data_IF_357509428760
#
_entry.id   IF_357509428760
#
_cell.length_a   1.000
_cell.length_b   1.000
_cell.length_c   1.000
_cell.angle_alpha   90.00
_cell.angle_beta   90.00
_cell.angle_gamma   90.00
#
_symmetry.space_group_name_H-M   'P 1'
#
loop_
_entity.id
_entity.type
_entity.pdbx_description
1 polymer ?
#
# COMPACT_ATOMS: atom_id res chain seq x y z
N UNK A 1 -21.13 -5.06 -25.57
CA UNK A 1 -22.22 -5.58 -27.00
C UNK A 1 -21.59 -7.06 -27.02
N UNK A 2 -22.66 -8.37 -26.02
CA UNK A 2 -22.28 -9.82 -26.98
C UNK A 2 -24.00 -9.64 -26.04
N UNK A 3 -24.58 -10.04 -26.57
CA UNK A 3 -26.25 -10.78 -26.21
C UNK A 3 -26.13 -12.11 -26.38
N UNK A 4 -25.15 -12.97 -26.24
CA UNK A 4 -25.77 -14.41 -26.44
C UNK A 4 -27.04 -15.06 -25.81
N UNK A 5 -28.27 -15.65 -26.60
CA UNK A 5 -29.24 -16.08 -25.98
C UNK A 5 -28.58 -17.33 -26.57
N UNK A 6 -28.61 -18.32 -24.99
CA UNK A 6 -29.26 -19.20 -24.57
C UNK A 6 -30.17 -20.48 -24.73
N UNK A 7 -30.28 -20.88 -25.85
CA UNK A 7 -32.07 -21.42 -26.14
C UNK A 7 -31.45 -23.14 -25.85
N UNK A 8 -32.48 -23.65 -24.71
CA UNK A 8 -32.53 -25.34 -24.33
C UNK A 8 -33.49 -25.58 -24.96
N UNK A 9 -33.46 -26.53 -26.03
CA UNK A 9 -34.26 -27.25 -26.99
C UNK A 9 -34.53 -28.75 -25.79
N UNK A 10 -35.68 -28.51 -25.17
CA UNK A 10 -36.49 -29.56 -24.61
C UNK A 10 -37.58 -30.25 -25.61
N UNK A 11 -37.44 -30.84 -26.25
CA UNK A 11 -38.62 -31.57 -26.56
C UNK A 11 -39.92 -32.06 -26.41
N UNK A 12 -40.77 -31.76 -26.36
CA UNK A 12 -42.78 -31.80 -26.72
C UNK A 12 -43.54 -31.62 -27.31
N UNK A 13 -43.57 -31.89 -28.56
CA UNK A 13 -44.57 -31.95 -29.48
C UNK A 13 -45.98 -31.40 -28.56
N UNK A 14 -46.59 -29.98 -28.74
CA UNK A 14 -47.64 -29.85 -28.48
C UNK A 14 -48.28 -28.46 -29.36
N UNK A 15 -49.11 -28.31 -30.21
CA UNK A 15 -49.43 -27.09 -31.57
C UNK A 15 -49.53 -25.98 -30.66
N UNK A 16 -49.53 -25.09 -31.18
CA UNK A 16 -49.96 -24.02 -31.43
C UNK A 16 -50.44 -22.62 -30.77
N UNK A 17 -49.37 -21.54 -30.13
CA UNK A 17 -49.86 -20.52 -29.47
C UNK A 17 -48.54 -19.61 -29.66
N UNK A 18 -48.56 -18.43 -30.55
CA UNK A 18 -47.26 -17.80 -30.65
C UNK A 18 -47.05 -17.68 -29.54
N UNK A 19 -45.19 -17.55 -29.64
CA UNK A 19 -44.72 -17.32 -28.23
C UNK A 19 -44.37 -16.21 -28.34
N UNK A 20 -45.03 -15.27 -27.90
CA UNK A 20 -44.53 -14.01 -26.82
C UNK A 20 -43.92 -14.54 -26.06
N UNK A 21 -42.81 -14.05 -26.13
CA UNK A 21 -40.90 -14.06 -25.60
C UNK A 21 -41.59 -13.57 -23.68
N UNK A 22 -41.64 -14.79 -23.18
CA UNK A 22 -42.50 -14.64 -22.08
C UNK A 22 -41.21 -14.07 -21.35
N UNK A 23 -40.77 -13.13 -20.80
CA UNK A 23 -39.71 -12.81 -20.03
C UNK A 23 -39.69 -13.07 -18.15
N UNK A 24 -39.16 -14.59 -18.12
CA UNK A 24 -38.69 -14.70 -17.70
C UNK A 24 -37.71 -14.23 -16.51
N UNK A 25 -37.70 -13.67 -15.43
CA UNK A 25 -36.64 -13.53 -14.82
C UNK A 25 -35.75 -14.28 -13.74
N UNK A 26 -34.44 -15.01 -14.13
CA UNK A 26 -33.78 -15.77 -13.72
C UNK A 26 -33.82 -15.73 -11.92
N UNK A 27 -33.91 -16.47 -11.11
CA UNK A 27 -33.57 -15.74 -9.63
C UNK A 27 -32.31 -16.76 -9.32
N UNK A 28 -31.54 -16.05 -8.37
CA UNK A 28 -30.28 -16.59 -8.19
C UNK A 28 -30.12 -18.10 -7.32
N UNK A 29 -31.27 -18.51 -6.53
CA UNK A 29 -31.02 -19.15 -6.37
C UNK A 29 -31.56 -20.53 -7.77
N UNK A 30 -32.61 -20.31 -8.67
CA UNK A 30 -32.52 -21.48 -9.82
C UNK A 30 -30.92 -21.42 -10.45
N UNK A 31 -30.10 -20.13 -10.61
CA UNK A 31 -28.89 -20.32 -11.32
C UNK A 31 -27.81 -20.97 -10.34
N UNK A 32 -28.14 -21.10 -8.74
CA UNK A 32 -27.07 -21.82 -8.40
C UNK A 32 -27.24 -23.41 -8.59
N UNK A 33 -28.81 -23.60 -8.71
CA UNK A 33 -29.28 -25.05 -9.04
C UNK A 33 -28.46 -25.65 -10.20
N UNK A 34 -28.55 -24.80 -11.17
CA UNK A 34 -28.13 -25.26 -12.53
C UNK A 34 -26.35 -25.29 -12.51
N UNK A 35 -25.64 -24.43 -11.97
CA UNK A 35 -24.62 -24.39 -11.74
C UNK A 35 -23.97 -25.55 -10.43
N UNK A 36 -24.74 -26.22 -9.92
CA UNK A 36 -24.01 -26.85 -9.18
C UNK A 36 -24.28 -28.42 -10.10
N UNK A 37 -25.22 -28.62 -10.64
CA UNK A 37 -25.05 -30.03 -11.86
C UNK A 37 -24.42 -29.91 -12.52
N UNK A 38 -23.34 -29.03 -12.73
CA UNK A 38 -22.22 -29.05 -13.49
C UNK A 38 -21.27 -30.16 -13.10
N UNK A 39 -20.74 -30.98 -14.14
CA UNK A 39 -20.04 -31.43 -13.68
C UNK A 39 -18.27 -31.10 -13.80
N UNK A 40 -17.93 -31.53 -12.65
CA UNK A 40 -15.91 -31.65 -12.76
C UNK A 40 -15.72 -31.67 -14.41
N UNK A 41 -15.98 -32.25 -15.11
CA UNK A 41 -15.57 -32.62 -16.76
C UNK A 41 -15.69 -31.17 -17.60
N UNK A 42 -17.04 -31.03 -17.57
CA UNK A 42 -17.69 -29.79 -18.13
C UNK A 42 -17.05 -28.48 -17.40
N UNK A 43 -16.31 -28.38 -16.27
CA UNK A 43 -16.36 -27.19 -15.78
C UNK A 43 -14.82 -27.19 -16.39
N UNK A 44 -13.96 -28.07 -16.41
CA UNK A 44 -12.57 -27.59 -16.88
C UNK A 44 -12.71 -27.66 -18.68
N UNK A 45 -13.55 -27.83 -19.34
CA UNK A 45 -14.00 -27.38 -20.52
C UNK A 45 -14.24 -26.38 -20.69
N UNK A 46 -15.18 -25.60 -19.45
CA UNK A 46 -15.63 -24.22 -19.50
C UNK A 46 -14.37 -23.79 -19.10
N UNK A 47 -13.17 -23.98 -18.85
CA UNK A 47 -12.23 -23.04 -18.59
C UNK A 47 -11.75 -22.86 -17.18
N UNK A 48 -12.45 -23.46 -15.85
CA UNK A 48 -12.77 -23.47 -14.13
C UNK A 48 -11.86 -24.70 -13.52
N UNK A 49 -10.99 -24.33 -13.38
CA UNK A 49 -10.57 -25.48 -12.28
C UNK A 49 -11.54 -25.93 -10.91
N UNK A 50 -12.07 -27.26 -11.07
CA UNK A 50 -12.51 -27.34 -9.99
C UNK A 50 -12.53 -27.57 -8.64
N UNK A 51 -11.12 -27.70 -8.30
CA UNK A 51 -10.46 -27.00 -6.82
C UNK A 51 -10.42 -25.75 -6.70
N UNK A 52 -10.44 -24.69 -7.62
CA UNK A 52 -10.15 -23.49 -7.20
C UNK A 52 -11.12 -22.58 -7.27
N UNK A 53 -11.93 -22.67 -8.40
CA UNK A 53 -13.06 -21.92 -9.02
C UNK A 53 -14.16 -22.49 -9.91
N UNK A 54 -15.12 -23.10 -8.86
CA UNK A 54 -16.00 -23.92 -9.36
C UNK A 54 -17.16 -22.60 -10.09
N UNK A 55 -18.00 -22.91 -10.77
CA UNK A 55 -19.25 -22.33 -11.49
C UNK A 55 -20.08 -21.51 -10.37
N UNK A 56 -20.33 -22.37 -9.21
CA UNK A 56 -21.47 -22.44 -8.60
C UNK A 56 -21.07 -21.31 -7.47
N UNK A 57 -19.82 -21.55 -7.12
CA UNK A 57 -18.92 -20.43 -6.34
C UNK A 57 -19.20 -18.67 -6.54
N UNK A 58 -19.62 -18.35 -7.88
CA UNK A 58 -19.90 -17.12 -8.24
C UNK A 58 -20.93 -16.61 -7.71
N UNK A 59 -21.92 -17.26 -6.98
CA UNK A 59 -22.92 -17.28 -6.65
C UNK A 59 -22.87 -16.90 -4.62
N UNK A 60 -22.92 -15.84 -3.94
CA UNK A 60 -22.54 -15.59 -2.86
C UNK A 60 -23.41 -16.08 -1.89
N UNK A 61 -23.25 -17.55 -1.31
CA UNK A 61 -24.16 -17.69 -0.29
C UNK A 61 -23.95 -17.54 0.95
N UNK A 62 -22.67 -16.91 1.31
CA UNK A 62 -21.91 -16.98 2.69
C UNK A 62 -20.83 -15.53 2.31
N UNK A 63 -21.18 -14.66 3.09
CA UNK A 63 -20.38 -13.46 2.60
C UNK A 63 -19.42 -12.80 3.65
N UNK A 64 -17.94 -13.69 3.20
CA UNK A 64 -16.55 -13.49 4.47
C UNK A 64 -16.72 -11.52 4.84
N UNK A 65 -16.80 -11.48 6.49
CA UNK A 65 -16.52 -9.96 6.57
C UNK A 65 -15.33 -9.77 7.25
N UNK A 66 -14.39 -8.63 6.51
CA UNK A 66 -13.12 -8.66 6.46
C UNK A 66 -12.98 -7.97 8.09
N UNK A 67 -11.82 -8.10 8.75
CA UNK A 67 -11.12 -8.45 10.16
C UNK A 67 -11.16 -6.60 9.91
N UNK A 68 -10.88 -6.16 11.30
CA UNK A 68 -10.67 -4.78 11.92
C UNK A 68 -9.33 -4.66 10.91
N UNK A 69 -8.31 -5.00 10.78
CA UNK A 69 -7.43 -4.41 10.40
C UNK A 69 -7.47 -3.83 8.79
N UNK A 70 -9.10 -4.56 8.09
CA UNK A 70 -8.94 -3.29 6.41
C UNK A 70 -9.96 -2.94 6.90
N UNK A 71 -10.79 -2.63 7.76
CA UNK A 71 -11.84 -1.84 8.23
C UNK A 71 -11.14 -0.70 9.59
N UNK A 72 -10.37 -0.28 9.74
CA UNK A 72 -10.03 0.80 10.98
C UNK A 72 -11.00 1.88 11.22
N UNK A 73 -11.38 2.06 12.30
CA UNK A 73 -11.70 2.85 13.46
C UNK A 73 -11.04 4.45 13.74
N UNK A 74 -11.71 4.92 13.40
CA UNK A 74 -10.94 6.25 13.34
C UNK A 74 -11.60 6.81 14.20
N UNK A 75 -10.67 6.94 16.02
CA UNK A 75 -11.09 7.36 17.14
C UNK A 75 -10.45 9.12 17.34
N UNK A 76 -11.52 10.07 17.44
CA UNK A 76 -11.00 11.26 17.83
C UNK A 76 -11.09 11.14 19.24
N UNK A 77 -9.48 12.25 19.80
CA UNK A 77 -9.92 12.32 21.55
C UNK A 77 -11.35 12.93 21.79
N UNK A 78 -12.21 12.64 22.29
CA UNK A 78 -13.82 13.21 23.20
C UNK A 78 -14.77 13.40 22.19
N UNK A 79 -14.45 12.48 21.07
CA UNK A 79 -15.71 12.68 19.85
C UNK A 79 -16.00 11.08 20.14
N UNK A 80 -17.00 10.80 19.32
CA UNK A 80 -17.87 9.37 18.87
C UNK A 80 -16.98 8.51 17.74
N UNK A 81 -16.94 7.52 17.98
CA UNK A 81 -15.72 6.81 16.97
C UNK A 81 -16.07 6.51 15.75
N UNK A 82 -15.64 7.47 14.53
CA UNK A 82 -15.74 7.25 13.11
C UNK A 82 -15.73 5.91 12.75
N UNK A 83 -16.31 4.94 12.24
CA UNK A 83 -16.26 3.67 11.46
C UNK A 83 -16.20 3.80 9.97
N UNK A 84 -15.36 3.17 9.58
CA UNK A 84 -14.69 2.54 8.09
C UNK A 84 -16.20 2.78 7.43
N UNK A 85 -16.12 3.22 6.26
CA UNK A 85 -17.44 2.76 4.98
C UNK A 85 -17.81 1.63 4.87
N UNK A 86 -16.75 0.36 4.85
CA UNK A 86 -16.89 -0.90 4.59
C UNK A 86 -17.84 -0.77 6.00
N UNK A 87 -17.72 -0.81 6.75
CA UNK A 87 -18.48 -1.01 8.41
C UNK A 87 -19.80 -0.40 8.59
N UNK A 88 -19.55 0.48 7.89
CA UNK A 88 -21.48 1.09 7.45
C UNK A 88 -22.25 0.18 6.85
N UNK A 89 -21.37 -0.13 5.39
CA UNK A 89 -22.03 -0.63 4.67
C UNK A 89 -22.94 -2.23 4.89
N UNK A 90 -21.80 -2.84 5.69
CA UNK A 90 -21.91 -4.65 6.48
C UNK A 90 -23.10 -3.83 7.60
N UNK A 91 -23.12 -3.10 8.43
CA UNK A 91 -23.94 -3.07 9.13
C UNK A 91 -25.68 -3.20 8.22
N UNK A 92 -25.59 -2.09 7.45
CA UNK A 92 -26.67 -2.47 6.41
C UNK A 92 -26.99 -3.48 5.83
N UNK A 93 -25.81 -4.45 5.04
CA UNK A 93 -26.31 -5.51 4.42
C UNK A 93 -26.48 -6.59 5.63
N UNK A 94 -26.66 -6.37 7.02
CA UNK A 94 -27.08 -7.51 8.32
C UNK A 94 -28.28 -6.72 8.53
N UNK A 95 -28.43 -5.51 8.52
CA UNK A 95 -30.04 -5.65 8.51
C UNK A 95 -31.18 -5.82 7.61
N UNK A 96 -30.62 -5.98 6.69
CA UNK A 96 -31.43 -6.25 5.61
C UNK A 96 -31.89 -7.61 5.38
N UNK A 97 -30.68 -8.47 5.81
CA UNK A 97 -30.40 -9.52 5.72
C UNK A 97 -31.09 -10.47 6.91
N UNK A 98 -31.15 -9.60 8.19
CA UNK A 98 -32.03 -10.09 9.12
C UNK A 98 -33.60 -9.62 8.80
N UNK A 99 -34.16 -8.51 8.51
CA UNK A 99 -35.15 -7.83 7.49
C UNK A 99 -36.00 -9.04 6.83
N UNK A 100 -35.47 -9.88 5.41
CA UNK A 100 -35.65 -10.60 4.81
C UNK A 100 -35.77 -11.70 5.24
N UNK A 101 -35.26 -12.47 6.90
CA UNK A 101 -35.32 -13.81 7.17
C UNK A 101 -36.92 -13.51 8.37
N UNK A 102 -37.16 -12.31 8.54
CA UNK A 102 -38.09 -11.86 9.70
C UNK A 102 -39.33 -12.00 8.67
N UNK A 103 -39.14 -11.34 8.10
CA UNK A 103 -40.02 -11.30 6.30
C UNK A 103 -40.88 -12.85 5.68
N UNK A 104 -39.83 -13.80 5.57
CA UNK A 104 -40.22 -15.08 5.08
C UNK A 104 -40.60 -15.94 5.95
N UNK A 105 -40.01 -15.48 7.69
CA UNK A 105 -40.26 -16.46 8.91
C UNK A 105 -41.73 -15.92 8.99
N UNK A 106 -42.15 -14.87 8.60
CA UNK A 106 -43.78 -14.44 8.94
C UNK A 106 -44.62 -14.51 7.69
N UNK A 107 -44.54 -15.74 7.13
CA UNK A 107 -45.46 -15.61 5.19
C UNK A 107 -45.23 -14.59 4.53
N UNK A 108 -44.48 -12.96 4.59
CA UNK A 108 -45.08 -11.85 3.68
C UNK A 108 -45.49 -12.36 2.09
N UNK A 109 -46.06 -11.48 1.81
CA UNK A 109 -46.14 -11.40 0.59
C UNK A 109 -45.12 -11.65 -0.49
N UNK A 110 -45.43 -12.74 -2.12
CA UNK A 110 -43.96 -13.20 -2.23
C UNK A 110 -43.15 -11.36 -3.26
N UNK A 111 -43.99 -10.23 -3.33
CA UNK A 111 -43.79 -8.91 -3.85
C UNK A 111 -42.77 -8.26 -2.88
N UNK A 112 -42.80 -8.60 -1.20
CA UNK A 112 -42.13 -8.00 -0.36
C UNK A 112 -40.95 -8.41 -0.03
N UNK A 113 -40.84 -10.13 -0.70
CA UNK A 113 -39.68 -10.70 -0.39
C UNK A 113 -39.01 -10.64 -1.69
N UNK A 114 -39.40 -10.52 -3.21
CA UNK A 114 -38.46 -9.91 -3.88
C UNK A 114 -38.06 -8.17 -4.10
N UNK A 115 -38.54 -7.74 -3.29
CA UNK A 115 -38.06 -6.60 -2.55
C UNK A 115 -37.01 -6.06 -2.03
N UNK A 116 -37.62 -6.95 -1.14
CA UNK A 116 -36.10 -7.24 0.13
C UNK A 116 -35.05 -7.80 -0.51
N UNK A 117 -34.88 -9.14 -1.31
CA UNK A 117 -34.02 -10.01 -2.17
C UNK A 117 -33.15 -8.67 -2.84
N UNK A 118 -33.58 -7.83 -3.61
CA UNK A 118 -33.50 -6.68 -4.59
C UNK A 118 -32.52 -5.68 -4.04
N UNK A 119 -32.94 -5.41 -2.30
CA UNK A 119 -32.62 -4.17 -1.68
C UNK A 119 -31.03 -5.20 -1.30
N UNK A 120 -31.12 -6.27 -0.62
CA UNK A 120 -30.10 -7.43 -0.49
C UNK A 120 -28.87 -7.24 -0.86
N UNK A 121 -29.34 -8.26 -2.53
CA UNK A 121 -28.32 -7.52 -3.25
C UNK A 121 -27.58 -6.72 -4.36
N UNK A 122 -28.41 -5.41 -3.56
CA UNK A 122 -28.05 -3.81 -4.07
C UNK A 122 -26.81 -3.55 -2.88
N UNK A 123 -26.94 -3.98 -1.80
CA UNK A 123 -25.90 -3.47 -0.84
C UNK A 123 -24.52 -4.70 -0.94
N UNK A 124 -24.86 -5.79 -1.06
CA UNK A 124 -23.77 -6.71 -1.06
C UNK A 124 -22.82 -6.24 -2.59
N UNK A 125 -23.71 -6.01 -3.57
CA UNK A 125 -22.93 -5.23 -5.12
C UNK A 125 -22.47 -4.20 -4.67
N UNK A 126 -22.94 -3.26 -4.33
CA UNK A 126 -22.51 -1.93 -3.51
C UNK A 126 -21.31 -1.85 -2.72
N UNK A 127 -21.12 -2.98 -1.75
CA UNK A 127 -19.81 -3.62 -1.08
C UNK A 127 -19.08 -3.49 -1.91
N UNK A 128 -19.04 -4.16 -2.91
CA UNK A 128 -17.89 -4.93 -3.72
C UNK A 128 -17.77 -3.23 -4.25
N UNK A 129 -18.58 -3.25 -5.23
CA UNK A 129 -18.41 -2.34 -6.73
C UNK A 129 -19.66 -1.20 -6.53
N UNK A 130 -19.21 0.40 -5.83
CA UNK A 130 -20.16 1.39 -5.61
C UNK A 130 -20.36 2.15 -7.17
N UNK A 131 -19.79 1.47 -8.42
CA UNK A 131 -19.17 2.48 -9.82
C UNK A 131 -20.44 1.59 -10.90
N UNK A 132 -21.48 0.66 -10.48
CA UNK A 132 -22.34 -0.05 -11.50
C UNK A 132 -22.97 0.85 -11.89
N UNK A 133 -22.49 1.11 -13.67
CA UNK A 133 -23.61 1.83 -14.29
C UNK A 133 -25.14 1.34 -14.46
N UNK A 134 -26.01 2.25 -13.98
CA UNK A 134 -27.52 1.85 -14.09
C UNK A 134 -28.27 1.88 -12.42
N UNK A 135 -27.08 1.67 -11.66
CA UNK A 135 -27.70 1.63 -10.26
C UNK A 135 -27.58 2.76 -9.67
N UNK A 136 -27.99 3.27 -8.60
CA UNK A 136 -27.75 4.60 -7.92
C UNK A 136 -26.41 4.32 -6.42
N UNK A 137 -25.72 5.02 -6.77
CA UNK A 137 -24.52 4.99 -5.64
C UNK A 137 -25.03 5.01 -4.43
N UNK A 138 -24.61 4.51 -3.81
CA UNK A 138 -24.86 4.38 -2.07
C UNK A 138 -23.96 5.10 -1.56
N UNK A 139 -24.12 5.99 -0.40
CA UNK A 139 -23.73 7.55 -0.31
C UNK A 139 -23.91 7.22 1.30
N UNK A 140 -23.38 7.96 1.97
CA UNK A 140 -23.64 8.17 3.39
C UNK A 140 -24.09 8.91 3.63
N UNK A 141 -24.43 9.47 5.45
CA UNK A 141 -25.98 10.58 5.45
C UNK A 141 -25.03 11.95 4.80
N UNK A 142 -24.07 12.23 5.01
CA UNK A 142 -23.31 13.45 4.13
C UNK A 142 -23.34 13.41 2.36
N UNK A 143 -24.26 12.96 1.71
CA UNK A 143 -24.39 12.37 0.30
C UNK A 143 -23.01 11.94 -0.51
N UNK A 144 -21.97 11.84 0.53
CA UNK A 144 -20.93 11.02 0.19
C UNK A 144 -20.67 10.15 -0.41
N UNK A 145 -20.28 9.52 -1.58
CA UNK A 145 -20.30 8.21 -2.26
C UNK A 145 -19.04 7.27 -0.88
N UNK A 146 -19.83 5.88 -0.38
CA UNK A 146 -19.27 5.52 -0.17
C UNK A 146 -17.67 4.33 -0.77
N UNK A 147 -16.87 4.13 -0.23
CA UNK A 147 -15.26 4.26 -0.73
C UNK A 147 -15.58 2.39 -0.52
N UNK A 148 -16.05 1.38 -2.02
CA UNK A 148 -16.07 0.38 -2.38
C UNK A 148 -14.73 -0.52 -2.42
N UNK A 149 -14.79 -1.73 -2.43
CA UNK A 149 -13.41 -2.48 -2.13
C UNK A 149 -12.90 -2.28 -3.17
N UNK A 150 -13.46 -2.33 -4.12
CA UNK A 150 -12.97 -2.36 -5.49
C UNK A 150 -12.21 -0.78 -6.27
N UNK A 151 -12.86 -0.01 -5.41
CA UNK A 151 -12.49 1.56 -5.41
C UNK A 151 -11.33 1.79 -4.69
N UNK A 152 -10.92 0.79 -3.61
CA UNK A 152 -9.81 1.15 -2.90
C UNK A 152 -8.42 0.11 -3.33
N UNK A 153 -8.94 -0.72 -4.64
CA UNK A 153 -7.95 -1.46 -5.42
C UNK A 153 -6.75 -0.72 -6.65
N UNK A 154 -8.16 -0.12 -7.56
CA UNK A 154 -7.87 0.96 -8.70
C UNK A 154 -7.64 2.42 -8.41
N UNK A 155 -7.34 2.65 -9.32
CA UNK A 155 -6.53 4.38 -9.26
C UNK A 155 -5.10 4.47 -9.21
N UNK A 156 -5.18 5.42 -9.42
CA UNK A 156 -3.46 6.45 -9.00
C UNK A 156 -3.32 6.24 -7.73
N UNK A 157 -4.20 6.41 -6.68
CA UNK A 157 -3.95 6.57 -5.45
C UNK A 157 -4.71 4.81 -4.90
N UNK A 158 -4.97 3.93 -5.41
CA UNK A 158 -5.70 2.96 -5.08
C UNK A 158 -4.26 2.08 -4.51
N UNK A 159 -4.56 0.89 -3.91
CA UNK A 159 -3.78 0.15 -3.02
C UNK A 159 -2.60 -0.53 -3.79
N UNK A 160 -2.99 -1.01 -5.07
CA UNK A 160 -1.55 -1.32 -5.83
C UNK A 160 -0.52 -0.69 -6.80
N UNK A 161 -1.42 0.43 -6.98
CA UNK A 161 -0.37 1.64 -7.49
C UNK A 161 0.46 2.45 -6.25
N UNK A 162 -0.31 3.09 -5.43
CA UNK A 162 -0.21 3.94 -4.35
C UNK A 162 0.49 3.18 -3.21
N UNK A 163 0.64 2.16 -2.95
CA UNK A 163 0.96 1.51 -1.46
C UNK A 163 1.85 0.61 -1.91
N UNK A 164 1.50 0.06 -2.81
CA UNK A 164 2.74 -1.81 -3.34
C UNK A 164 3.41 -1.08 -4.18
N UNK A 165 3.19 -0.29 -5.80
CA UNK A 165 4.07 -0.05 -7.24
C UNK A 165 4.89 1.22 -6.78
N UNK A 166 4.56 1.87 -5.77
CA UNK A 166 4.77 3.53 -5.37
C UNK A 166 4.84 3.54 -3.44
N UNK A 167 5.52 3.91 -2.82
CA UNK A 167 5.36 4.14 -1.26
C UNK A 167 6.23 5.02 -0.86
N UNK A 168 6.04 5.60 0.37
CA UNK A 168 6.36 6.53 1.12
C UNK A 168 7.64 6.12 1.97
N UNK A 169 8.76 6.23 1.54
CA UNK A 169 10.11 5.70 2.51
C UNK A 169 10.65 6.25 3.48
N UNK A 170 11.12 5.74 4.09
CA UNK A 170 11.93 6.37 5.64
C UNK A 170 13.43 6.23 4.89
N UNK A 171 13.72 6.72 6.41
CA UNK A 171 15.33 7.01 5.41
C UNK A 171 16.03 7.94 4.46
N UNK A 172 14.65 8.88 4.05
CA UNK A 172 14.96 9.90 2.99
C UNK A 172 15.05 11.23 3.28
N UNK A 173 15.65 12.23 2.48
CA UNK A 173 15.62 13.78 2.78
C UNK A 173 15.13 14.28 1.28
N UNK A 174 14.80 15.72 1.53
CA UNK A 174 14.69 16.33 -0.07
C UNK A 174 14.47 18.13 1.12
N UNK A 175 15.66 18.64 0.32
CA UNK A 175 15.82 19.78 0.22
C UNK A 175 15.83 20.64 -1.65
N UNK A 176 16.48 21.65 -1.46
CA UNK A 176 16.81 22.91 -2.87
C UNK A 176 18.15 22.14 -3.15
N UNK A 177 18.34 22.45 -4.07
CA UNK A 177 19.58 22.23 -4.68
C UNK A 177 20.33 23.76 -5.08
N UNK A 178 21.60 23.22 -5.29
CA UNK A 178 22.49 24.50 -5.72
C UNK A 178 24.12 24.03 -5.79
N UNK A 179 24.71 24.38 -7.03
CA UNK A 179 25.70 24.66 -7.13
C UNK A 179 27.07 24.37 -6.24
N UNK A 180 27.76 23.74 -6.59
CA UNK A 180 29.13 23.95 -5.96
C UNK A 180 30.43 23.17 -6.91
N UNK A 181 31.15 24.28 -7.54
CA UNK A 181 32.25 23.57 -8.52
C UNK A 181 33.04 22.47 -7.67
N UNK A 182 33.61 23.04 -6.05
CA UNK A 182 34.58 22.45 -5.90
C UNK A 182 34.53 20.59 -5.40
N UNK A 183 33.49 20.10 -5.58
CA UNK A 183 33.11 18.97 -4.91
C UNK A 183 33.13 18.27 -6.40
N UNK A 184 33.73 17.37 -5.91
CA UNK A 184 33.70 16.22 -6.88
C UNK A 184 32.34 15.22 -7.87
N UNK A 185 31.94 15.15 -9.08
CA UNK A 185 30.90 14.76 -9.42
C UNK A 185 30.44 13.78 -8.78
N UNK A 186 31.33 12.72 -8.56
CA UNK A 186 30.44 11.85 -7.70
C UNK A 186 30.54 11.73 -6.10
N UNK A 187 30.54 13.71 -5.69
CA UNK A 187 30.10 13.67 -4.12
C UNK A 187 29.13 14.89 -4.09
N UNK A 188 28.44 14.75 -2.95
CA UNK A 188 27.11 15.37 -2.52
C UNK A 188 27.46 15.78 -1.48
N UNK A 189 27.15 17.04 -1.54
CA UNK A 189 27.00 18.07 -0.28
C UNK A 189 25.66 18.06 0.52
N UNK A 190 25.99 17.51 1.67
CA UNK A 190 24.68 17.20 2.65
C UNK A 190 24.49 18.30 3.79
N UNK A 191 23.52 18.92 4.06
CA UNK A 191 23.18 20.12 5.57
C UNK A 191 23.84 18.54 7.01
N UNK A 192 24.53 19.35 7.59
CA UNK A 192 24.20 18.76 9.13
C UNK A 192 23.07 18.32 9.82
N UNK A 193 21.89 19.31 9.29
CA UNK A 193 20.53 18.67 10.16
C UNK A 193 20.23 17.51 9.37
N UNK A 194 20.15 17.57 8.17
CA UNK A 194 20.01 16.26 7.52
C UNK A 194 20.47 15.16 7.76
N UNK A 195 22.04 15.33 7.91
CA UNK A 195 23.00 14.06 7.98
C UNK A 195 22.92 13.29 9.77
N UNK A 196 22.09 14.33 10.82
CA UNK A 196 22.36 14.54 12.28
C UNK A 196 20.95 13.34 11.99
N UNK A 197 19.69 13.68 11.42
CA UNK A 197 18.68 12.90 11.50
C UNK A 197 18.69 12.07 10.85
N UNK A 198 19.36 11.60 9.88
CA UNK A 198 19.60 9.98 8.94
C UNK A 198 20.72 9.55 9.75
N UNK A 199 20.17 8.17 9.90
CA UNK A 199 21.15 7.64 10.30
C UNK A 199 21.38 6.49 9.30
N UNK A 200 22.33 5.37 9.70
CA UNK A 200 22.81 4.17 9.26
C UNK A 200 22.83 3.41 10.40
N UNK A 201 22.67 2.10 9.88
CA UNK A 201 22.94 0.68 11.59
C UNK A 201 23.94 0.00 10.88
N UNK A 202 24.93 0.36 11.58
CA UNK A 202 26.54 -0.13 11.75
C UNK A 202 26.40 -1.17 12.99
N UNK A 203 26.61 -2.76 12.34
CA UNK A 203 26.76 -3.56 13.35
C UNK A 203 28.39 -3.46 14.08
N UNK A 204 28.24 -3.78 15.22
CA UNK A 204 29.57 -3.62 16.12
C UNK A 204 30.76 -5.11 16.01
N UNK A 205 31.56 -4.51 15.77
CA UNK A 205 32.70 -5.23 15.40
C UNK A 205 33.69 -5.10 16.11
N UNK A 206 34.87 -5.90 16.43
CA UNK A 206 36.56 -5.73 17.02
C UNK A 206 36.61 -4.53 16.49
N UNK A 207 36.82 -4.39 14.87
CA UNK A 207 37.79 -3.34 14.30
C UNK A 207 36.75 -1.85 14.72
N UNK A 208 35.68 -1.87 14.84
CA UNK A 208 34.75 -0.53 15.14
C UNK A 208 34.17 -0.29 16.51
N UNK A 209 34.37 -0.84 17.32
CA UNK A 209 34.05 -1.09 18.78
C UNK A 209 34.11 0.26 19.11
N UNK A 210 35.60 0.77 19.65
CA UNK A 210 35.90 1.96 20.00
C UNK A 210 35.54 3.24 19.01
N UNK A 211 35.42 3.20 18.28
CA UNK A 211 34.90 4.72 17.50
C UNK A 211 33.22 4.50 17.39
N UNK A 212 32.81 3.49 17.69
CA UNK A 212 31.33 3.43 17.75
C UNK A 212 30.97 4.00 19.21
N UNK A 213 31.69 3.10 20.15
CA UNK A 213 31.48 4.00 21.40
C UNK A 213 31.56 5.26 21.64
N UNK A 214 32.78 5.86 20.90
CA UNK A 214 33.02 7.29 21.03
C UNK A 214 31.68 7.56 20.30
N UNK A 215 30.92 7.29 19.81
CA UNK A 215 29.81 8.24 19.00
C UNK A 215 28.58 8.00 19.78
N UNK A 216 28.70 7.00 20.44
CA UNK A 216 27.19 6.89 21.57
C UNK A 216 27.67 7.04 22.61
N UNK A 217 29.04 7.73 22.84
CA UNK A 217 29.47 8.69 24.39
C UNK A 217 28.93 10.15 24.39
N UNK A 218 29.28 10.55 22.62
CA UNK A 218 28.53 11.49 22.30
C UNK A 218 27.21 12.33 22.03
N UNK A 219 26.34 10.90 21.88
CA UNK A 219 25.22 10.67 22.20
C UNK A 219 24.58 11.76 20.55
N UNK A 220 22.91 11.88 20.74
CA UNK A 220 22.33 12.04 19.56
C UNK A 220 22.80 14.33 19.52
N UNK A 221 22.49 14.74 20.47
CA UNK A 221 22.95 16.20 20.81
C UNK A 221 23.95 16.55 20.08
N UNK A 222 25.19 15.84 19.70
CA UNK A 222 26.08 15.98 19.00
C UNK A 222 26.78 15.24 17.84
N UNK A 223 27.01 16.58 16.50
CA UNK A 223 27.96 15.93 15.40
C UNK A 223 29.14 15.83 15.74
N UNK A 224 29.41 14.25 15.02
CA UNK A 224 28.98 13.05 14.49
C UNK A 224 29.11 12.72 15.79
N UNK A 225 27.63 11.85 15.93
CA UNK A 225 27.16 10.97 17.16
C UNK A 225 26.30 9.99 16.71
N UNK A 226 25.39 9.22 17.48
CA UNK A 226 24.51 8.30 17.31
C UNK A 226 23.39 8.45 18.36
N UNK A 227 21.88 7.61 17.24
CA UNK A 227 20.43 8.06 17.98
C UNK A 227 20.10 7.08 18.51
N UNK A 228 20.16 5.82 18.38
CA UNK A 228 20.01 4.32 19.04
C UNK A 228 21.00 3.05 19.18
N UNK A 229 20.75 2.35 19.88
CA UNK A 229 21.39 0.96 20.29
C UNK A 229 20.58 0.21 20.02
N UNK A 230 20.65 -1.13 19.22
CA UNK A 230 20.03 -1.85 19.06
C UNK A 230 20.64 -3.57 19.52
N UNK A 231 20.23 -3.84 21.18
CA UNK A 231 21.14 -5.53 21.05
C UNK A 231 20.57 -6.11 20.32
N UNK A 232 21.23 -7.61 20.52
CA UNK A 232 21.02 -8.84 19.81
C UNK A 232 19.64 -8.86 20.52
N UNK A 233 18.71 -9.18 21.58
CA UNK A 233 17.61 -9.55 22.15
C UNK A 233 16.40 -8.32 21.14
N UNK A 234 17.08 -7.45 20.11
CA UNK A 234 15.92 -6.15 19.56
C UNK A 234 15.90 -5.44 20.30
N UNK A 235 16.22 -5.43 21.59
CA UNK A 235 15.59 -3.95 22.59
C UNK A 235 16.04 -2.48 21.99
N UNK A 236 15.71 -1.59 21.73
CA UNK A 236 15.96 -0.26 21.04
C UNK A 236 16.38 0.68 22.10
N UNK A 237 17.59 1.46 22.55
CA UNK A 237 18.12 2.31 23.45
C UNK A 237 17.90 3.33 22.51
N UNK A 238 17.08 4.29 23.26
CA UNK A 238 17.34 5.52 22.55
C UNK A 238 17.92 6.68 23.39
N UNK A 239 19.43 7.29 23.11
CA UNK A 239 20.44 8.06 23.34
C UNK A 239 19.85 9.09 23.83
N UNK A 240 18.75 10.16 23.53
CA UNK A 240 18.24 11.27 23.40
C UNK A 240 17.80 11.47 25.31
N UNK A 241 17.25 9.85 25.08
CA UNK A 241 16.36 9.99 26.86
C UNK A 241 17.86 9.99 27.92
N UNK A 242 19.11 10.29 28.11
CA UNK A 242 20.16 9.99 28.80
C UNK A 242 19.90 8.54 29.55
N UNK A 243 20.37 7.81 28.57
CA UNK A 243 20.64 6.37 29.42
C UNK A 243 21.32 6.13 30.09
N UNK A 244 21.15 5.24 30.95
CA UNK A 244 22.22 4.67 32.12
C UNK A 244 23.82 4.48 31.46
N UNK A 245 24.46 4.69 32.43
CA UNK A 245 26.02 4.62 31.79
C UNK A 245 26.11 3.12 31.41
N UNK A 246 25.38 1.72 32.15
CA UNK A 246 25.50 0.78 31.81
C UNK A 246 25.06 -0.09 30.65
N UNK A 247 23.82 0.64 30.29
CA UNK A 247 23.22 0.66 28.61
C UNK A 247 23.70 1.33 27.48
N UNK A 248 25.25 1.99 28.01
CA UNK A 248 25.75 2.89 26.90
C UNK A 248 27.20 1.88 26.16
N UNK A 249 27.59 0.76 27.00
CA UNK A 249 28.20 -0.28 26.56
C UNK A 249 28.11 -1.54 25.55
N UNK A 250 29.11 -1.03 24.52
CA UNK A 250 28.40 -1.90 23.34
C UNK A 250 29.33 -3.20 23.42
N UNK A 251 28.66 -4.15 22.49
CA UNK A 251 29.74 -5.49 22.42
C UNK A 251 28.99 -5.97 21.00
N UNK A 252 30.18 -7.04 20.46
CA UNK A 252 30.35 -7.11 19.29
C UNK A 252 29.05 -7.62 18.99
N UNK A 253 27.75 -7.79 17.72
CA UNK A 253 26.84 -7.92 17.03
C UNK A 253 25.50 -6.84 17.83
N UNK A 254 26.09 -6.10 18.56
CA UNK A 254 25.30 -4.93 18.69
C UNK A 254 24.89 -3.70 17.43
N UNK A 255 23.75 -3.06 17.10
CA UNK A 255 23.95 -2.38 15.95
C UNK A 255 23.78 -1.00 16.35
N UNK A 256 24.22 -0.19 15.90
CA UNK A 256 24.49 1.15 16.26
C UNK A 256 24.10 1.93 14.71
N UNK A 257 22.74 2.60 15.02
CA UNK A 257 22.49 3.69 14.54
C UNK A 257 23.24 5.04 14.54
N UNK A 258 23.69 5.34 13.83
CA UNK A 258 24.97 6.42 13.67
C UNK A 258 24.35 7.41 12.74
N UNK A 259 24.67 8.80 12.86
CA UNK A 259 24.31 9.94 12.20
C UNK A 259 24.81 9.17 10.94
N UNK A 260 24.78 9.69 9.70
CA UNK A 260 25.40 9.80 8.24
C UNK A 260 26.30 10.51 8.67
N UNK A 261 27.90 10.21 7.83
CA UNK A 261 28.75 10.86 8.20
C UNK A 261 29.82 11.28 6.32
N UNK A 262 30.87 11.61 6.43
CA UNK A 262 31.46 11.53 5.33
C UNK A 262 32.00 10.61 4.50
N UNK A 263 31.56 10.44 3.32
CA UNK A 263 31.98 9.21 2.46
C UNK A 263 30.82 8.14 2.53
N UNK A 264 29.77 8.34 3.45
CA UNK A 264 28.48 7.50 3.19
C UNK A 264 27.86 7.74 2.16
N UNK A 265 27.49 6.50 1.23
CA UNK A 265 26.79 6.17 -0.06
C UNK A 265 25.02 5.93 -0.19
N UNK A 266 24.80 7.07 -1.12
CA UNK A 266 23.48 7.60 -1.07
C UNK A 266 23.21 7.56 -2.58
N UNK A 267 21.96 6.89 -2.44
CA UNK A 267 21.27 7.13 -4.01
C UNK A 267 20.40 8.96 -3.86
N UNK A 268 20.97 9.48 -5.50
CA UNK A 268 20.36 10.59 -5.43
C UNK A 268 19.46 11.39 -6.49
N UNK A 269 17.84 11.53 -6.38
CA UNK A 269 16.92 11.72 -7.83
C UNK A 269 16.44 12.70 -7.96
N UNK A 270 15.90 13.51 -8.95
CA UNK A 270 15.13 14.15 -9.39
C UNK A 270 13.90 13.87 -10.04
N UNK A 271 12.91 14.53 -9.42
CA UNK A 271 11.25 13.97 -10.05
C UNK A 271 11.26 14.67 -10.83
N UNK A 272 10.33 14.68 -12.15
CA UNK A 272 10.29 13.13 -12.74
C UNK A 272 11.59 12.25 -12.76
N UNK A 273 11.76 11.12 -12.38
CA UNK A 273 12.62 10.07 -13.20
C UNK A 273 12.37 9.27 -14.43
N UNK A 274 12.80 9.74 -15.23
CA UNK A 274 12.11 9.37 -16.95
C UNK A 274 13.15 8.49 -17.53
N UNK A 275 14.94 8.73 -16.90
CA UNK A 275 16.12 8.06 -17.41
C UNK A 275 16.64 7.15 -16.05
N UNK A 276 17.60 6.39 -16.41
CA UNK A 276 17.95 5.31 -15.08
C UNK A 276 18.98 6.62 -14.28
N UNK A 277 19.75 7.81 -15.47
CA UNK A 277 20.38 8.53 -14.89
C UNK A 277 19.59 9.62 -13.74
N UNK A 278 18.77 9.54 -13.75
CA UNK A 278 17.86 10.45 -13.03
C UNK A 278 18.01 10.13 -11.72
N UNK A 279 18.46 8.68 -11.06
CA UNK A 279 18.69 8.09 -10.15
C UNK A 279 19.78 7.42 -9.95
N UNK A 280 21.20 8.13 -9.75
CA UNK A 280 22.27 7.53 -9.28
C UNK A 280 23.07 7.36 -7.85
N UNK A 281 24.18 6.99 -7.56
CA UNK A 281 24.59 6.83 -6.28
C UNK A 281 26.00 8.24 -6.01
N UNK A 282 25.62 8.42 -5.19
CA UNK A 282 26.93 9.49 -4.97
C UNK A 282 27.34 9.55 -3.28
N UNK A 283 28.64 9.77 -2.97
CA UNK A 283 29.54 10.29 -2.17
C UNK A 283 28.66 10.67 -0.74
N UNK A 284 28.91 11.38 0.10
CA UNK A 284 27.87 12.06 1.03
C UNK A 284 29.54 12.67 1.70
N UNK A 285 28.85 14.65 1.44
CA UNK A 285 30.09 15.33 2.07
C UNK A 285 29.86 16.24 2.88
N UNK A 286 29.62 16.45 4.17
CA UNK A 286 28.66 17.01 4.60
C UNK A 286 29.37 18.78 4.73
N UNK A 287 28.26 19.53 5.14
CA UNK A 287 28.58 20.61 4.89
C UNK A 287 27.63 21.32 5.73
N UNK A 288 27.82 22.91 5.96
CA UNK A 288 27.45 23.43 7.15
C UNK A 288 25.72 24.03 7.01
N UNK A 289 25.83 24.31 5.52
CA UNK A 289 24.79 25.15 5.24
C UNK A 289 22.80 24.37 5.05
N UNK A 290 22.36 24.58 4.16
CA UNK A 290 21.06 24.23 4.58
C UNK A 290 20.46 23.27 2.91
N UNK A 291 21.29 23.77 2.00
CA UNK A 291 20.55 23.09 0.73
C UNK A 291 21.64 21.88 0.35
N UNK A 292 21.12 20.74 -0.65
CA UNK A 292 22.12 19.76 -1.02
C UNK A 292 23.01 20.76 -2.66
N UNK A 293 24.21 20.35 -2.19
CA UNK A 293 25.34 20.78 -3.05
C UNK A 293 25.99 19.49 -4.15
N UNK A 294 25.52 20.03 -5.51
CA UNK A 294 26.52 19.19 -6.32
C UNK A 294 27.27 19.74 -7.45
N UNK A 295 28.32 18.96 -7.88
CA UNK A 295 29.22 19.28 -9.20
C UNK A 295 27.94 19.67 -10.32
N UNK A 296 28.43 20.59 -11.04
CA UNK A 296 27.87 21.59 -12.54
C UNK A 296 27.85 20.01 -13.44
N UNK A 297 28.97 19.34 -13.48
CA UNK A 297 28.65 18.31 -14.38
C UNK A 297 27.58 17.24 -14.50
N UNK A 298 26.96 17.44 -13.32
CA UNK A 298 26.01 16.04 -12.93
C UNK A 298 24.41 17.00 -13.22
N UNK A 299 24.10 18.12 -13.74
CA UNK A 299 23.32 18.57 -13.51
C UNK A 299 22.54 18.11 -15.27
N UNK A 300 22.97 18.23 -16.26
CA UNK A 300 22.44 17.69 -17.07
C UNK A 300 21.88 15.94 -17.17
N UNK A 301 22.34 14.83 -16.23
CA UNK A 301 21.54 13.94 -16.34
C UNK A 301 20.30 13.61 -15.53
N UNK A 302 20.29 14.32 -14.64
CA UNK A 302 19.26 14.80 -13.63
C UNK A 302 18.32 16.20 -14.27
N UNK A 303 18.77 16.16 -15.37
CA UNK A 303 17.46 17.53 -15.83
C UNK A 303 17.76 19.07 -15.13
N UNK A 304 18.56 18.97 -13.91
CA UNK A 304 18.53 19.84 -13.02
C UNK A 304 18.80 21.29 -13.29
N UNK A 305 18.56 22.31 -13.05
CA UNK A 305 18.86 24.10 -12.58
C UNK A 305 18.97 23.96 -11.47
N UNK A 306 19.18 25.81 -11.11
CA UNK A 306 19.68 26.26 -9.54
C UNK A 306 18.14 27.18 -9.06
N UNK A 307 17.24 27.16 -10.18
CA UNK A 307 16.01 28.38 -9.43
C UNK A 307 15.38 27.71 -8.88
N UNK A 308 15.36 27.13 -8.20
CA UNK A 308 14.75 26.29 -6.78
C UNK A 308 13.89 24.92 -6.93
N UNK A 309 14.97 23.99 -7.95
CA UNK A 309 14.43 23.03 -7.92
C UNK A 309 14.87 21.54 -6.75
N UNK A 310 14.43 20.99 -6.18
CA UNK A 310 14.23 19.79 -5.40
C UNK A 310 15.01 18.99 -5.61
N UNK A 311 15.62 18.24 -4.62
CA UNK A 311 15.76 16.28 -5.10
C UNK A 311 16.05 16.04 -3.61
N UNK A 312 15.62 14.85 -4.01
CA UNK A 312 15.26 13.74 -2.78
C UNK A 312 16.80 12.80 -2.47
N UNK A 313 17.26 12.08 -1.54
CA UNK A 313 18.22 11.58 -1.35
C UNK A 313 17.77 10.62 -0.47
N UNK A 314 17.99 9.72 -0.68
CA UNK A 314 17.69 7.94 -0.28
C UNK A 314 18.92 7.43 0.24
N UNK A 315 19.32 7.23 1.74
CA UNK A 315 20.70 6.54 2.69
C UNK A 315 19.69 4.82 2.75
N UNK A 316 20.74 4.26 2.04
CA UNK A 316 20.78 2.58 2.00
C UNK A 316 21.18 1.92 3.57
N UNK A 317 20.36 1.55 3.76
CA UNK A 317 20.35 0.41 5.21
C UNK A 317 21.15 -0.51 5.53
N UNK A 318 21.26 -1.35 4.09
CA UNK A 318 22.17 -2.42 4.44
C UNK A 318 23.39 -2.24 4.11
N UNK A 319 24.44 -3.18 4.44
CA UNK A 319 25.83 -3.24 3.61
C UNK A 319 25.71 -3.48 2.38
N UNK A 320 24.91 -4.92 1.55
CA UNK A 320 24.90 -4.96 0.73
C UNK A 320 23.96 -3.98 -0.24
N UNK A 321 23.05 -3.24 0.17
CA UNK A 321 22.32 -2.51 -0.98
C UNK A 321 23.40 -1.20 -1.16
N UNK A 322 24.67 -0.81 -0.01
CA UNK A 322 25.27 0.31 -0.02
C UNK A 322 26.55 -0.34 -1.05
N UNK A 323 26.58 -1.77 -1.52
CA UNK A 323 27.71 -2.40 -2.11
C UNK A 323 27.11 -2.33 -3.25
N UNK A 324 26.00 -2.97 -3.89
CA UNK A 324 24.76 -2.86 -5.08
C UNK A 324 25.32 -1.17 -5.60
N UNK A 325 24.98 -0.26 -5.06
CA UNK A 325 24.97 0.95 -5.44
C UNK A 325 25.91 1.57 -5.44
N UNK A 326 27.23 1.07 -5.15
CA UNK A 326 28.63 1.55 -4.97
C UNK A 326 29.29 0.96 -6.45
N UNK A 327 28.90 -0.12 -6.67
CA UNK A 327 29.22 -0.72 -8.18
C UNK A 327 28.39 -0.87 -8.89
N UNK A 328 27.33 -0.48 -9.12
CA UNK A 328 26.66 -0.79 -10.46
C UNK A 328 26.33 0.70 -10.33
N UNK A 329 25.35 1.59 -9.60
CA UNK A 329 24.78 2.91 -9.93
C UNK A 329 25.08 4.33 -9.41
N UNK A 330 26.91 4.67 -9.20
CA UNK A 330 27.77 5.37 -8.98
C UNK A 330 28.00 6.18 -10.55
N UNK A 331 28.24 7.44 -9.64
CA UNK A 331 27.87 8.56 -10.90
C UNK A 331 28.86 8.33 -11.97
N UNK A 332 30.75 8.09 -11.36
CA UNK A 332 31.17 7.16 -12.99
C UNK A 332 31.01 6.08 -13.42
N UNK A 333 30.26 5.69 -13.15
CA UNK A 333 30.35 4.10 -13.92
C UNK A 333 28.73 4.30 -14.99
#
# INVERSE_FOLDING_TARGET
MCKSKIVCDGGNEVENQNPEERKIFLTAERALEIFKQISDEDCLILGMDPRFARPDWMICTVLPVPPLAVRPAVVTFGSARNQDDLTHKLSDIIKTNIQLRNNEANGAAAHVLADDVKLLQYHVATLVDNCIPGLPTATQKGGRPLKSIKQRLKGKEGRIRGNLMGKRVDFSARTVITADPNLPIDTVGVPRTIAQNLTFPEIVTPFNIDKLQELVNRGDSQYPGAKYIIRENGARVDLRYHPRAADLHLQPGYRVERHMRDGDIIVFNRQPTLHKMSMMGHRVKILPWSTFRMNLSVTTPYNADFDGDEMNLHLPQSLETRAEIEEIAMVPR
#
